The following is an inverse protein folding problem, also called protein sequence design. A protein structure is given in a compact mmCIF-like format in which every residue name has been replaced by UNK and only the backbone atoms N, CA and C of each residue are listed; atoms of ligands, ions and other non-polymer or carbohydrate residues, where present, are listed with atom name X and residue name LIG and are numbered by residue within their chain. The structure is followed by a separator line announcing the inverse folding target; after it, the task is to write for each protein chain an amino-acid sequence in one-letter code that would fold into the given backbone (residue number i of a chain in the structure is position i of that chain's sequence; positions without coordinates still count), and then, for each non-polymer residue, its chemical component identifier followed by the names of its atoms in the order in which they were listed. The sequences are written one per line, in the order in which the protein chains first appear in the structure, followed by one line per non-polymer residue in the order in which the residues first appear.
data_IF_749111698585
#
_entry.id   IF_749111698585
#
_cell.length_a   1.000
_cell.length_b   1.000
_cell.length_c   1.000
_cell.angle_alpha   90.00
_cell.angle_beta   90.00
_cell.angle_gamma   90.00
#
_symmetry.space_group_name_H-M   'P 1'
#
loop_
_entity.id
_entity.type
_entity.pdbx_description
1 polymer ?
#
# COMPACT_ATOMS: atom_id res chain seq x y z
N UNK A 1 17.92 -15.86 -26.22
CA UNK A 1 19.63 -15.34 -26.48
C UNK A 1 19.23 -14.03 -27.10
N UNK A 2 20.12 -12.72 -26.18
CA UNK A 2 19.96 -11.34 -26.76
C UNK A 2 21.03 -11.58 -28.66
N UNK A 3 20.52 -10.96 -29.68
CA UNK A 3 20.92 -10.71 -30.46
C UNK A 3 22.66 -9.99 -30.07
N UNK A 4 22.98 -9.80 -29.48
CA UNK A 4 24.21 -9.00 -29.20
C UNK A 4 25.22 -9.53 -28.52
N UNK A 5 25.08 -11.47 -28.05
CA UNK A 5 25.91 -12.13 -27.59
C UNK A 5 26.08 -13.40 -28.16
N UNK A 6 26.70 -12.73 -29.22
CA UNK A 6 26.74 -14.25 -30.16
C UNK A 6 28.24 -14.53 -30.49
N UNK A 7 29.02 -15.83 -30.81
CA UNK A 7 29.92 -15.44 -30.57
C UNK A 7 30.77 -15.06 -31.82
N UNK A 8 32.14 -14.74 -31.22
CA UNK A 8 32.56 -13.70 -32.71
C UNK A 8 32.74 -14.53 -33.68
N UNK A 9 32.55 -15.79 -33.90
CA UNK A 9 32.67 -16.35 -35.67
C UNK A 9 31.16 -16.13 -35.98
N UNK A 10 30.33 -15.54 -35.45
CA UNK A 10 29.04 -15.53 -36.09
C UNK A 10 28.64 -14.08 -36.70
N UNK A 11 29.43 -12.91 -36.00
CA UNK A 11 29.45 -11.50 -36.88
C UNK A 11 29.98 -11.28 -38.20
N UNK A 12 28.94 -10.62 -39.69
CA UNK A 12 29.28 -10.97 -40.73
C UNK A 12 30.19 -9.56 -40.55
N UNK A 13 31.56 -9.68 -41.35
CA UNK A 13 32.85 -9.04 -41.03
C UNK A 13 32.13 -7.48 -42.38
N UNK A 14 32.52 -6.35 -42.12
CA UNK A 14 31.89 -5.26 -42.87
C UNK A 14 32.95 -4.60 -43.45
N UNK A 15 33.51 -4.44 -44.22
CA UNK A 15 34.77 -3.71 -45.38
C UNK A 15 35.14 -2.29 -44.50
N UNK A 16 36.50 -2.02 -44.66
CA UNK A 16 36.60 -0.34 -44.71
C UNK A 16 37.74 -0.38 -43.08
N UNK A 17 38.75 0.71 -43.00
CA UNK A 17 39.26 0.79 -42.08
C UNK A 17 38.76 0.96 -40.62
N UNK A 18 39.45 0.35 -39.61
CA UNK A 18 39.23 1.00 -38.07
C UNK A 18 40.44 2.07 -38.15
N UNK A 19 39.90 3.23 -37.48
CA UNK A 19 40.30 4.38 -37.45
C UNK A 19 40.81 4.67 -36.31
N UNK A 20 42.63 4.81 -35.95
CA UNK A 20 43.31 5.26 -34.77
C UNK A 20 43.01 5.81 -33.79
N UNK A 21 41.64 6.71 -34.15
CA UNK A 21 41.05 7.17 -32.71
C UNK A 21 40.08 6.01 -32.09
N UNK A 22 39.51 5.30 -32.52
CA UNK A 22 38.48 4.30 -32.33
C UNK A 22 39.38 3.21 -31.68
N UNK A 23 40.88 2.94 -31.83
CA UNK A 23 41.83 1.91 -31.48
C UNK A 23 41.99 2.38 -30.24
N UNK A 24 42.20 3.77 -29.86
CA UNK A 24 43.00 4.37 -28.92
C UNK A 24 41.57 4.72 -27.62
N UNK A 25 40.30 5.40 -28.34
CA UNK A 25 39.51 5.19 -27.17
C UNK A 25 38.84 3.83 -27.15
N UNK A 26 38.73 2.52 -27.67
CA UNK A 26 38.92 1.09 -27.61
C UNK A 26 39.52 0.74 -26.14
N UNK A 27 41.21 0.93 -26.44
CA UNK A 27 42.35 0.67 -25.45
C UNK A 27 41.65 1.73 -23.98
N UNK A 28 41.61 2.96 -24.17
CA UNK A 28 41.55 3.00 -22.76
C UNK A 28 39.98 2.94 -22.11
N UNK A 29 39.17 2.48 -22.80
CA UNK A 29 38.62 1.82 -22.11
C UNK A 29 38.63 0.46 -21.77
N UNK A 30 39.54 -0.34 -21.90
CA UNK A 30 39.85 -1.82 -21.66
C UNK A 30 39.06 -2.71 -23.07
N UNK A 31 39.11 -2.32 -23.87
CA UNK A 31 38.91 -3.38 -25.61
C UNK A 31 39.87 -3.04 -26.47
N UNK A 32 40.27 -4.00 -27.15
CA UNK A 32 40.56 -4.08 -28.77
C UNK A 32 39.84 -4.32 -30.00
N UNK A 33 39.74 -3.63 -30.83
CA UNK A 33 38.64 -3.50 -32.44
C UNK A 33 39.57 -4.82 -32.83
N UNK A 34 38.64 -5.44 -32.75
CA UNK A 34 38.56 -7.25 -33.54
C UNK A 34 38.40 -6.62 -35.54
N UNK A 35 37.70 -6.04 -35.16
CA UNK A 35 36.99 -6.28 -36.89
C UNK A 35 35.70 -4.89 -37.01
N UNK A 36 35.32 -4.60 -38.10
CA UNK A 36 34.07 -3.90 -38.30
C UNK A 36 32.94 -4.78 -38.89
N UNK A 37 31.90 -5.22 -38.21
CA UNK A 37 31.21 -5.96 -38.09
C UNK A 37 29.19 -5.03 -38.24
N UNK A 38 28.96 -6.12 -39.24
CA UNK A 38 27.26 -5.80 -39.42
C UNK A 38 27.12 -4.77 -40.73
N UNK A 39 27.38 -3.70 -40.07
CA UNK A 39 26.98 -2.22 -40.80
C UNK A 39 28.14 -1.61 -40.47
N UNK A 40 28.39 -0.23 -41.44
CA UNK A 40 28.97 0.80 -41.25
C UNK A 40 29.47 1.16 -39.70
N UNK A 41 28.29 1.05 -38.54
CA UNK A 41 28.50 1.68 -37.64
C UNK A 41 28.47 0.57 -36.34
N UNK A 42 28.81 -0.72 -36.59
CA UNK A 42 29.39 -1.29 -35.64
C UNK A 42 30.72 -1.86 -35.43
N UNK A 43 31.46 -2.11 -33.90
CA UNK A 43 32.71 -2.71 -34.48
C UNK A 43 32.67 -3.75 -33.05
N UNK A 44 33.43 -4.73 -33.49
CA UNK A 44 33.67 -6.35 -32.65
C UNK A 44 34.46 -5.82 -31.74
N UNK A 45 34.36 -5.73 -30.28
CA UNK A 45 35.09 -5.22 -29.43
C UNK A 45 35.50 -6.53 -28.20
N UNK A 46 36.44 -6.76 -28.37
CA UNK A 46 36.99 -7.75 -27.18
C UNK A 46 37.58 -7.19 -26.20
N UNK A 47 36.84 -7.53 -24.95
CA UNK A 47 37.33 -6.94 -23.55
C UNK A 47 38.60 -7.51 -23.14
N UNK A 48 39.56 -6.66 -22.55
CA UNK A 48 40.99 -7.25 -22.27
C UNK A 48 41.37 -7.93 -20.84
N UNK A 49 39.59 -7.93 -19.86
CA UNK A 49 39.70 -8.36 -19.09
C UNK A 49 39.49 -10.12 -18.90
N UNK A 50 38.42 -9.87 -19.91
CA UNK A 50 37.57 -11.63 -19.93
C UNK A 50 37.73 -12.57 -21.63
N UNK A 51 38.28 -11.78 -22.62
CA UNK A 51 38.44 -12.24 -23.63
C UNK A 51 37.53 -12.21 -24.61
N UNK A 52 36.36 -11.83 -23.85
CA UNK A 52 34.54 -11.98 -24.33
C UNK A 52 34.73 -10.96 -25.67
N UNK A 53 34.25 -11.29 -26.84
CA UNK A 53 33.87 -10.32 -27.85
C UNK A 53 32.32 -9.92 -28.17
N UNK A 54 32.03 -8.98 -28.09
CA UNK A 54 30.53 -8.30 -28.34
C UNK A 54 30.44 -7.22 -29.38
N UNK A 55 29.56 -7.04 -29.74
CA UNK A 55 28.94 -5.82 -31.19
C UNK A 55 28.77 -4.56 -30.34
N UNK A 56 29.62 -3.51 -30.65
CA UNK A 56 29.40 -2.03 -29.86
C UNK A 56 29.04 -0.71 -31.13
N UNK A 57 28.17 -0.41 -30.89
CA UNK A 57 27.86 0.90 -31.55
C UNK A 57 29.25 1.64 -31.83
N UNK A 58 29.42 2.42 -32.95
CA UNK A 58 30.90 3.40 -32.72
C UNK A 58 30.81 4.41 -31.86
N UNK A 59 29.23 4.55 -31.94
CA UNK A 59 28.58 6.31 -31.10
C UNK A 59 28.97 5.76 -29.57
N UNK A 60 28.56 4.25 -29.32
CA UNK A 60 28.58 4.06 -27.93
C UNK A 60 30.28 3.51 -27.13
N UNK A 61 30.94 3.44 -27.80
CA UNK A 61 32.47 3.17 -27.88
C UNK A 61 33.21 4.94 -27.62
N UNK A 62 32.48 5.68 -28.26
CA UNK A 62 33.32 7.13 -28.42
C UNK A 62 32.52 8.31 -27.29
N UNK A 63 31.02 7.76 -27.19
CA UNK A 63 30.32 8.54 -26.19
C UNK A 63 30.06 8.42 -24.79
N UNK A 64 30.41 6.59 -24.72
CA UNK A 64 29.75 6.40 -23.42
C UNK A 64 31.04 5.24 -22.83
N UNK A 65 30.37 4.94 -21.76
CA UNK A 65 31.14 3.59 -21.14
C UNK A 65 31.12 2.28 -21.56
N UNK A 66 31.23 1.54 -22.61
CA UNK A 66 31.06 0.56 -23.17
C UNK A 66 31.39 -0.72 -21.90
N UNK A 67 30.58 -1.46 -21.36
CA UNK A 67 30.38 -2.39 -20.44
C UNK A 67 30.36 -4.02 -21.42
N UNK A 68 31.58 -4.48 -20.72
CA UNK A 68 31.55 -5.91 -21.57
C UNK A 68 30.25 -6.53 -21.33
N UNK A 69 29.82 -7.15 -21.71
CA UNK A 69 28.07 -8.29 -21.70
C UNK A 69 28.56 -9.30 -21.06
N UNK A 70 29.76 -10.08 -20.75
CA UNK A 70 30.58 -11.24 -20.40
C UNK A 70 31.04 -10.61 -18.78
N UNK A 71 31.80 -9.58 -18.42
CA UNK A 71 32.10 -9.10 -17.53
C UNK A 71 30.94 -9.11 -16.54
N UNK A 72 29.67 -8.01 -17.28
CA UNK A 72 28.75 -7.77 -16.39
C UNK A 72 27.76 -8.93 -15.81
N UNK A 73 27.34 -10.03 -16.63
CA UNK A 73 26.90 -11.15 -16.68
C UNK A 73 27.51 -11.62 -15.08
N UNK A 74 28.80 -12.02 -14.95
CA UNK A 74 29.77 -12.84 -13.67
C UNK A 74 29.47 -11.89 -13.03
N UNK A 75 29.55 -10.46 -12.91
CA UNK A 75 29.16 -9.59 -11.87
C UNK A 75 27.68 -9.75 -10.99
N UNK A 76 26.68 -9.82 -12.15
CA UNK A 76 25.49 -10.45 -11.29
C UNK A 76 25.62 -11.53 -10.61
N UNK A 77 26.09 -13.01 -11.29
CA UNK A 77 26.23 -13.60 -10.41
C UNK A 77 27.03 -13.92 -9.38
N UNK A 78 28.08 -13.36 -9.42
CA UNK A 78 28.80 -12.87 -7.87
C UNK A 78 27.96 -12.28 -7.11
N UNK A 79 27.61 -11.40 -7.09
CA UNK A 79 26.66 -10.34 -6.77
C UNK A 79 25.40 -11.11 -5.86
N UNK A 80 24.61 -11.73 -6.83
CA UNK A 80 23.69 -13.01 -6.37
C UNK A 80 24.37 -14.10 -5.13
N UNK A 81 25.26 -14.68 -5.63
CA UNK A 81 26.27 -15.70 -4.72
C UNK A 81 26.50 -15.06 -3.53
N UNK A 82 27.02 -13.96 -3.26
CA UNK A 82 27.20 -12.93 -2.18
C UNK A 82 26.12 -12.89 -1.38
N UNK A 83 24.94 -12.34 -2.17
CA UNK A 83 23.56 -12.01 -1.57
C UNK A 83 22.86 -13.46 -1.41
N UNK A 84 22.80 -14.20 -0.89
CA UNK A 84 22.79 -16.23 -0.69
C UNK A 84 21.30 -15.74 -2.45
N UNK A 85 21.71 -15.88 -3.26
CA UNK A 85 21.03 -15.98 -4.31
C UNK A 85 21.68 -16.88 -5.21
N UNK A 86 20.97 -17.42 -6.03
CA UNK A 86 21.52 -17.98 -7.88
C UNK A 86 20.97 -16.83 -8.68
N UNK A 87 21.65 -16.31 -9.27
CA UNK A 87 21.03 -15.71 -10.43
C UNK A 87 20.89 -16.78 -11.57
N UNK A 88 19.51 -16.32 -12.71
CA UNK A 88 19.16 -17.40 -12.96
C UNK A 88 19.03 -17.04 -14.75
N UNK A 89 18.40 -15.69 -14.80
CA UNK A 89 18.63 -15.25 -16.08
C UNK A 89 18.27 -13.34 -16.21
N UNK A 90 18.77 -12.79 -17.15
CA UNK A 90 18.36 -11.16 -17.16
C UNK A 90 17.30 -11.01 -17.70
N UNK A 91 16.56 -10.25 -16.73
CA UNK A 91 15.00 -9.88 -17.48
C UNK A 91 15.27 -9.54 -19.17
N UNK A 92 14.53 -10.50 -20.03
CA UNK A 92 14.79 -9.76 -21.11
C UNK A 92 13.83 -8.40 -21.75
N UNK A 93 12.78 -8.41 -21.09
CA UNK A 93 11.98 -7.18 -20.81
C UNK A 93 12.83 -5.58 -20.52
N UNK A 94 13.62 -5.71 -19.87
CA UNK A 94 13.77 -4.51 -18.36
C UNK A 94 15.50 -5.13 -18.06
N UNK A 95 16.42 -4.23 -18.58
CA UNK A 95 17.29 -4.23 -18.85
C UNK A 95 18.43 -4.54 -17.25
N UNK A 96 17.71 -3.35 -16.41
CA UNK A 96 17.84 -3.33 -14.93
C UNK A 96 17.65 -4.49 -13.90
N UNK A 97 16.99 -5.85 -14.40
CA UNK A 97 16.34 -6.20 -13.85
C UNK A 97 17.33 -7.61 -13.92
N UNK A 98 16.60 -8.62 -13.15
CA UNK A 98 17.01 -10.00 -13.23
C UNK A 98 16.19 -11.34 -12.44
N UNK A 99 16.13 -12.43 -12.71
CA UNK A 99 15.41 -13.25 -12.00
C UNK A 99 16.71 -14.42 -11.33
N UNK A 100 16.35 -14.52 -10.00
CA UNK A 100 16.86 -15.31 -9.42
C UNK A 100 16.31 -15.83 -8.41
N UNK A 101 16.97 -17.46 -7.95
CA UNK A 101 16.60 -18.29 -6.63
C UNK A 101 17.25 -17.85 -5.59
N UNK A 102 15.87 -18.10 -4.81
CA UNK A 102 16.29 -17.00 -2.81
C UNK A 102 16.52 -19.01 -2.44
N UNK A 103 17.24 -18.65 -1.57
CA UNK A 103 17.24 -19.78 -0.60
C UNK A 103 16.39 -20.37 -0.22
N UNK A 104 14.70 -19.67 0.05
CA UNK A 104 13.53 -20.65 0.28
C UNK A 104 13.14 -21.17 -0.93
N UNK A 105 14.14 -21.66 -2.27
CA UNK A 105 13.75 -22.52 -3.08
C UNK A 105 13.06 -21.81 -4.49
N UNK A 106 12.61 -20.73 -4.19
CA UNK A 106 11.36 -19.71 -5.03
C UNK A 106 12.23 -19.00 -5.49
N UNK A 107 11.87 -18.72 -7.24
CA UNK A 107 12.13 -17.40 -8.11
C UNK A 107 12.04 -16.11 -7.44
N UNK A 108 12.62 -15.40 -7.64
CA UNK A 108 12.14 -13.85 -7.76
C UNK A 108 13.20 -13.06 -8.51
N UNK A 109 11.82 -11.89 -8.98
CA UNK A 109 12.51 -11.05 -9.79
C UNK A 109 12.76 -9.81 -9.21
N UNK A 110 14.14 -9.11 -9.20
CA UNK A 110 14.57 -8.15 -8.64
C UNK A 110 15.39 -7.68 -9.45
N UNK A 111 15.61 -5.94 -9.34
CA UNK A 111 16.73 -5.21 -9.90
C UNK A 111 18.23 -4.99 -9.14
N UNK A 112 18.76 -5.15 -10.08
CA UNK A 112 20.13 -5.14 -9.71
C UNK A 112 20.69 -4.32 -8.94
N UNK A 113 20.40 -3.21 -8.14
CA UNK A 113 20.48 -2.47 -7.25
C UNK A 113 20.03 -2.69 -6.04
N UNK A 114 18.91 -3.73 -6.40
CA UNK A 114 18.24 -4.22 -5.02
C UNK A 114 19.13 -5.31 -4.14
N UNK A 115 19.82 -6.02 -5.02
CA UNK A 115 20.61 -7.12 -4.97
C UNK A 115 21.82 -6.39 -4.34
N UNK A 116 22.24 -5.41 -5.15
CA UNK A 116 23.50 -4.87 -4.22
C UNK A 116 23.23 -4.10 -2.67
N UNK A 117 21.96 -4.02 -2.94
CA UNK A 117 21.68 -2.96 -1.12
C UNK A 117 21.52 -4.39 0.01
N UNK A 118 20.71 -5.77 -0.70
CA UNK A 118 21.01 -6.90 0.18
C UNK A 118 22.50 -7.11 0.63
N UNK A 119 23.60 -7.38 -0.36
CA UNK A 119 25.08 -7.36 -0.13
C UNK A 119 25.82 -6.61 0.86
N UNK A 120 25.34 -5.33 0.81
CA UNK A 120 25.55 -4.38 1.80
C UNK A 120 24.74 -4.33 3.02
N UNK A 121 23.64 -5.84 2.92
CA UNK A 121 23.20 -5.53 4.65
C UNK A 121 22.16 -4.45 4.55
N UNK A 122 21.89 -3.61 3.98
CA UNK A 122 20.72 -2.74 4.45
C UNK A 122 19.91 -3.08 3.90
N UNK A 123 19.00 -3.82 3.54
CA UNK A 123 17.78 -4.45 3.32
C UNK A 123 17.60 -6.19 3.32
N UNK A 124 17.14 -6.63 3.70
CA UNK A 124 16.56 -7.81 3.61
C UNK A 124 15.60 -8.63 2.20
N UNK A 125 16.19 -10.11 1.85
CA UNK A 125 15.54 -9.96 1.01
C UNK A 125 14.50 -10.69 1.03
N UNK A 126 13.37 -9.84 0.41
CA UNK A 126 11.66 -10.60 0.74
C UNK A 126 11.31 -11.23 -0.66
N UNK A 127 11.17 -12.50 -0.07
CA UNK A 127 10.64 -13.48 -1.19
C UNK A 127 8.69 -12.90 -1.34
N UNK A 128 8.31 -12.97 -2.28
CA UNK A 128 6.55 -12.37 -2.40
C UNK A 128 6.24 -13.56 -2.00
N UNK A 129 6.59 -15.35 -2.45
CA UNK A 129 5.96 -16.19 -1.82
C UNK A 129 6.12 -16.95 -0.67
N UNK A 130 7.17 -16.67 -0.12
CA UNK A 130 7.25 -17.03 0.83
C UNK A 130 6.19 -15.51 1.77
N UNK A 131 6.24 -14.75 1.75
CA UNK A 131 5.45 -13.72 1.94
C UNK A 131 4.51 -14.14 2.83
N UNK A 132 3.75 -14.09 1.34
CA UNK A 132 2.47 -14.35 1.30
C UNK A 132 1.89 -15.89 2.38
N UNK A 133 2.60 -16.79 2.19
CA UNK A 133 2.81 -17.84 2.84
C UNK A 133 2.23 -17.64 4.25
N UNK A 134 3.50 -16.67 4.70
CA UNK A 134 3.42 -16.21 6.05
C UNK A 134 2.40 -15.20 6.47
N UNK A 135 1.61 -14.52 5.20
CA UNK A 135 0.26 -13.96 5.67
C UNK A 135 -0.37 -14.80 5.84
N UNK A 136 -0.99 -15.98 5.25
CA UNK A 136 -1.52 -16.79 5.16
C UNK A 136 -1.76 -17.66 6.46
N UNK A 137 -0.55 -17.98 6.49
CA UNK A 137 -0.51 -18.83 7.87
C UNK A 137 -1.06 -17.64 9.53
N UNK A 138 -0.02 -16.58 9.12
CA UNK A 138 -0.81 -15.51 10.42
C UNK A 138 -2.00 -15.24 10.56
N UNK A 139 -2.97 -14.91 9.21
CA UNK A 139 -4.49 -15.73 9.55
C UNK A 139 -5.02 -16.57 9.84
N UNK A 140 -4.39 -17.89 9.47
CA UNK A 140 -5.23 -19.18 9.69
C UNK A 140 -4.67 -19.43 10.89
N UNK A 141 -4.06 -19.37 11.73
CA UNK A 141 -4.02 -19.14 13.32
C UNK A 141 -5.16 -18.22 14.17
N UNK A 142 -5.05 -17.39 13.67
CA UNK A 142 -6.48 -16.44 14.14
C UNK A 142 -7.69 -16.77 13.69
N UNK A 143 -7.58 -18.02 13.00
CA UNK A 143 -9.03 -17.98 12.60
C UNK A 143 -9.64 -17.71 11.39
N UNK A 144 -8.58 -17.24 10.88
CA UNK A 144 -9.21 -16.18 9.41
C UNK A 144 -8.62 -16.90 8.17
N UNK A 145 -9.16 -16.90 7.31
CA UNK A 145 -8.64 -16.77 5.49
C UNK A 145 -8.34 -15.99 4.90
N UNK A 146 -6.78 -15.57 4.66
CA UNK A 146 -7.07 -14.63 3.24
C UNK A 146 -7.35 -14.79 2.21
N UNK A 147 -8.45 -14.03 1.75
CA UNK A 147 -8.80 -14.22 0.29
C UNK A 147 -8.08 -13.44 -0.69
N UNK A 148 -7.62 -12.37 -0.50
CA UNK A 148 -6.83 -11.66 -1.29
C UNK A 148 -6.51 -10.35 -1.29
N UNK A 149 -5.96 -9.40 -2.26
CA UNK A 149 -5.70 -7.97 -1.99
C UNK A 149 -7.11 -7.10 -1.34
N UNK A 150 -6.76 -5.83 -0.99
CA UNK A 150 -7.88 -5.27 -0.88
C UNK A 150 -8.87 -4.59 -1.85
N UNK A 151 -10.09 -5.21 -1.93
CA UNK A 151 -10.97 -4.62 -3.05
C UNK A 151 -10.98 -3.19 -3.33
N UNK A 152 -10.84 -2.33 -2.29
CA UNK A 152 -10.74 -0.66 -2.66
C UNK A 152 -9.06 -0.40 -2.84
N UNK A 153 -8.32 -1.02 -2.77
CA UNK A 153 -6.63 -1.31 -3.59
C UNK A 153 -5.70 -0.51 -2.86
N UNK A 154 -6.28 -0.44 -0.95
CA UNK A 154 -5.41 -0.21 0.09
C UNK A 154 -4.21 -0.83 0.34
N UNK A 155 -3.09 -1.44 0.00
CA UNK A 155 -2.10 -2.07 0.25
C UNK A 155 -2.03 -2.66 1.64
N UNK A 156 -2.42 -1.50 2.99
CA UNK A 156 -2.18 -2.16 4.12
C UNK A 156 -3.35 -2.55 4.43
N UNK A 157 -4.39 -3.24 3.55
CA UNK A 157 -5.62 -4.22 4.03
C UNK A 157 -5.38 -5.09 3.28
N UNK A 158 -6.20 -6.43 3.68
CA UNK A 158 -6.30 -7.10 2.78
C UNK A 158 -7.88 -8.15 3.10
N UNK A 159 -8.60 -8.85 2.11
CA UNK A 159 -9.85 -9.35 2.31
C UNK A 159 -9.38 -10.52 3.18
N UNK A 160 -10.37 -10.78 3.84
CA UNK A 160 -10.27 -12.32 4.76
C UNK A 160 -11.79 -12.61 4.97
N UNK A 161 -12.23 -13.78 5.26
CA UNK A 161 -13.04 -14.66 5.64
C UNK A 161 -12.50 -15.25 6.97
N UNK A 162 -13.73 -15.58 7.85
CA UNK A 162 -13.55 -16.08 9.38
C UNK A 162 -14.09 -17.12 9.07
N UNK A 163 -13.24 -18.12 8.47
CA UNK A 163 -13.08 -19.04 8.40
C UNK A 163 -13.30 -19.99 10.06
N UNK A 164 -13.02 -19.84 10.99
CA UNK A 164 -13.44 -20.92 12.27
C UNK A 164 -14.32 -20.02 13.03
N UNK A 165 -15.12 -19.63 12.54
CA UNK A 165 -16.03 -18.62 12.78
C UNK A 165 -17.62 -18.37 11.85
N UNK A 166 -17.95 -17.42 11.95
CA UNK A 166 -19.44 -17.19 11.09
C UNK A 166 -19.12 -16.96 9.73
N UNK A 167 -18.48 -16.88 8.94
CA UNK A 167 -17.68 -17.29 7.67
C UNK A 167 -17.86 -15.28 7.14
N UNK A 168 -18.06 -14.65 7.70
CA UNK A 168 -18.05 -13.21 7.57
C UNK A 168 -16.73 -12.62 6.87
N UNK A 169 -16.93 -12.43 5.50
CA UNK A 169 -15.98 -11.22 4.59
C UNK A 169 -15.45 -9.98 5.63
N UNK A 170 -14.12 -9.45 5.52
CA UNK A 170 -14.15 -8.50 6.13
C UNK A 170 -12.29 -8.00 5.70
N UNK A 171 -12.50 -6.55 5.09
CA UNK A 171 -11.60 -5.99 5.32
C UNK A 171 -10.92 -5.44 6.72
N UNK A 172 -9.11 -6.16 6.62
CA UNK A 172 -8.72 -6.29 7.96
C UNK A 172 -7.21 -5.46 7.78
N UNK A 173 -6.31 -4.34 8.38
CA UNK A 173 -5.29 -4.28 8.84
C UNK A 173 -4.44 -5.16 8.65
N UNK A 174 -3.49 -5.15 7.86
CA UNK A 174 -2.37 -6.24 7.65
C UNK A 174 -1.73 -6.25 9.34
N UNK A 175 -1.11 -5.10 9.72
CA UNK A 175 -0.55 -4.77 11.22
C UNK A 175 -1.35 -5.66 12.10
N UNK A 176 -3.01 -5.04 11.87
CA UNK A 176 -3.55 -5.64 13.03
C UNK A 176 -4.22 -7.77 12.80
N UNK A 177 -3.88 -8.05 11.53
CA UNK A 177 -4.06 -9.54 11.43
C UNK A 177 -2.90 -9.78 12.47
N UNK A 178 -1.96 -9.30 12.09
CA UNK A 178 -0.53 -9.70 12.83
C UNK A 178 -0.34 -9.66 14.58
N UNK A 179 -1.06 -8.74 15.02
CA UNK A 179 -1.22 -8.57 15.86
C UNK A 179 -2.31 -8.85 17.00
N UNK A 180 -3.20 -9.55 16.32
CA UNK A 180 -4.48 -9.93 16.69
C UNK A 180 -5.57 -8.30 17.44
N UNK A 181 -5.11 -6.93 16.98
CA UNK A 181 -5.81 -6.41 17.46
C UNK A 181 -7.26 -6.14 16.37
N UNK A 182 -8.26 -6.75 16.50
CA UNK A 182 -9.64 -6.80 14.97
C UNK A 182 -10.43 -7.76 15.75
N UNK A 183 -11.46 -7.86 15.86
CA UNK A 183 -12.70 -8.37 15.79
C UNK A 183 -13.69 -8.66 14.51
N UNK A 184 -14.61 -9.95 14.16
CA UNK A 184 -15.01 -10.39 13.63
C UNK A 184 -16.41 -8.88 13.55
N UNK A 185 -16.76 -8.46 12.56
CA UNK A 185 -17.73 -7.51 12.62
C UNK A 185 -19.35 -7.98 12.72
N UNK A 186 -19.30 -9.40 12.36
CA UNK A 186 -20.23 -10.41 12.75
C UNK A 186 -20.49 -10.93 13.80
N UNK A 187 -19.56 -11.28 14.56
CA UNK A 187 -20.05 -12.23 15.95
C UNK A 187 -18.43 -12.47 16.81
N UNK A 188 -18.05 -11.29 16.57
CA UNK A 188 -17.07 -10.39 17.57
C UNK A 188 -17.92 -10.21 18.70
N UNK A 189 -17.45 -10.17 20.08
CA UNK A 189 -18.26 -9.83 20.86
C UNK A 189 -17.45 -8.36 22.25
N UNK A 190 -16.45 -7.79 21.36
CA UNK A 190 -15.77 -6.35 21.50
C UNK A 190 -16.73 -5.22 21.03
N UNK A 191 -16.43 -4.01 21.10
CA UNK A 191 -17.00 -2.46 21.27
C UNK A 191 -17.76 -2.44 19.84
N UNK A 192 -16.76 -3.04 18.81
CA UNK A 192 -17.11 -2.22 17.50
C UNK A 192 -18.27 -3.39 16.72
N UNK A 193 -18.18 -4.81 17.37
CA UNK A 193 -19.65 -5.83 16.47
C UNK A 193 -20.61 -5.80 17.80
N UNK A 194 -20.88 -4.64 18.97
CA UNK A 194 -22.00 -5.32 19.41
C UNK A 194 -22.44 -4.29 19.10
N UNK A 195 -24.08 -4.24 19.29
CA UNK A 195 -25.29 -3.06 18.60
C UNK A 195 -24.65 -1.79 19.33
N UNK A 196 -25.01 -0.47 18.45
CA UNK A 196 -24.58 0.52 18.74
C UNK A 196 -25.86 1.39 18.95
N UNK A 197 -26.28 2.44 18.98
CA UNK A 197 -27.19 3.23 17.78
C UNK A 197 -26.64 4.87 17.59
N UNK A 198 -27.05 5.47 16.87
CA UNK A 198 -26.86 6.56 16.02
C UNK A 198 -28.15 7.41 16.71
N UNK A 199 -27.62 8.82 17.16
CA UNK A 199 -28.16 9.59 18.08
C UNK A 199 -28.38 11.22 17.33
N UNK A 200 -29.36 12.00 17.99
CA UNK A 200 -29.21 13.42 18.07
C UNK A 200 -30.03 13.83 19.00
N UNK A 201 -28.77 14.50 19.92
CA UNK A 201 -29.22 14.97 21.36
C UNK A 201 -29.33 16.28 21.28
N UNK A 202 -29.68 17.31 21.80
CA UNK A 202 -30.18 18.71 22.35
C UNK A 202 -29.65 19.27 23.47
N UNK A 203 -29.08 20.31 23.41
CA UNK A 203 -28.69 20.85 24.57
C UNK A 203 -28.89 21.97 24.76
N UNK A 204 -29.01 22.29 25.66
CA UNK A 204 -29.52 24.62 26.20
C UNK A 204 -28.11 24.72 27.08
N UNK A 205 -27.72 25.93 25.87
CA UNK A 205 -26.22 26.52 27.23
C UNK A 205 -27.09 27.69 27.70
N UNK A 206 -26.18 28.17 28.90
CA UNK A 206 -26.64 29.24 29.77
C UNK A 206 -26.75 30.14 29.33
N UNK A 207 -26.53 30.48 28.25
CA UNK A 207 -26.84 32.03 27.39
C UNK A 207 -28.03 31.59 26.45
N UNK A 208 -28.63 30.34 26.71
CA UNK A 208 -30.09 30.20 26.16
C UNK A 208 -29.71 29.59 24.95
N UNK A 209 -28.75 29.41 23.86
CA UNK A 209 -28.21 28.72 22.64
C UNK A 209 -28.45 27.65 22.99
N UNK A 210 -29.09 27.02 21.89
CA UNK A 210 -29.41 25.80 21.60
C UNK A 210 -28.76 24.90 20.74
N UNK A 211 -27.71 23.58 20.71
CA UNK A 211 -27.43 23.32 20.15
C UNK A 211 -27.65 21.68 19.83
N UNK A 212 -27.45 21.02 18.96
CA UNK A 212 -27.87 19.62 18.43
C UNK A 212 -26.08 19.03 18.22
N UNK A 213 -26.18 17.45 18.24
CA UNK A 213 -25.20 16.67 18.54
C UNK A 213 -25.53 15.23 17.93
N UNK A 214 -25.36 15.57 16.68
CA UNK A 214 -25.04 13.74 16.07
C UNK A 214 -24.01 13.31 16.30
N UNK A 215 -24.43 11.81 16.93
CA UNK A 215 -22.94 11.10 17.20
C UNK A 215 -23.63 9.44 17.53
N UNK A 216 -22.79 8.60 17.88
CA UNK A 216 -23.00 7.34 18.07
C UNK A 216 -22.92 7.17 19.51
N UNK A 217 -23.54 5.92 19.86
CA UNK A 217 -23.09 5.01 21.72
C UNK A 217 -23.64 3.97 21.23
N UNK A 218 -23.09 2.93 22.10
CA UNK A 218 -24.05 1.74 22.37
C UNK A 218 -25.27 2.24 23.69
N UNK A 219 -24.81 3.19 24.44
CA UNK A 219 -25.79 3.69 25.21
C UNK A 219 -26.02 4.86 24.92
N UNK A 220 -27.20 5.66 24.67
CA UNK A 220 -27.21 6.92 24.16
C UNK A 220 -27.39 7.86 25.64
N UNK A 221 -28.16 7.48 26.48
CA UNK A 221 -28.63 7.81 27.88
C UNK A 221 -27.56 8.07 28.60
N UNK A 222 -26.75 6.95 29.16
CA UNK A 222 -25.55 6.93 29.66
C UNK A 222 -24.35 8.08 29.11
N UNK A 223 -24.52 7.97 27.53
CA UNK A 223 -23.66 8.99 26.71
C UNK A 223 -24.18 10.64 26.98
N UNK A 224 -25.62 11.00 27.50
CA UNK A 224 -25.77 12.13 27.22
C UNK A 224 -25.70 12.72 29.13
N UNK A 225 -25.95 11.59 29.65
CA UNK A 225 -26.60 11.73 30.83
C UNK A 225 -24.80 12.45 31.77
N UNK A 226 -23.67 10.94 31.44
CA UNK A 226 -22.75 11.37 32.59
C UNK A 226 -21.89 11.40 31.58
N UNK A 227 -21.86 11.17 30.07
CA UNK A 227 -20.42 11.60 29.46
C UNK A 227 -19.86 13.08 28.93
N UNK A 228 -21.42 13.24 28.46
CA UNK A 228 -21.72 15.18 27.51
C UNK A 228 -22.09 16.04 28.46
N UNK A 229 -23.29 15.89 29.29
CA UNK A 229 -23.65 16.93 29.90
C UNK A 229 -22.66 17.01 31.73
N UNK A 230 -22.01 18.55 31.83
CA UNK A 230 -21.19 18.61 32.68
C UNK A 230 -22.15 19.20 33.77
N UNK A 231 -23.06 20.42 33.67
CA UNK A 231 -23.87 20.42 34.52
C UNK A 231 -25.34 19.57 34.81
N UNK A 232 -25.87 18.83 35.72
CA UNK A 232 -26.73 18.44 36.30
C UNK A 232 -28.16 19.38 35.59
N UNK A 233 -27.99 20.35 36.03
CA UNK A 233 -29.34 21.43 35.82
C UNK A 233 -29.35 21.74 34.28
N UNK A 234 -28.31 21.71 33.47
CA UNK A 234 -28.77 21.97 31.89
C UNK A 234 -29.41 20.93 31.49
N UNK A 235 -30.46 21.53 30.82
CA UNK A 235 -31.20 20.97 29.99
C UNK A 235 -30.53 20.33 28.79
N UNK A 236 -31.14 18.96 28.26
CA UNK A 236 -30.75 18.03 27.69
C UNK A 236 -31.63 17.31 27.39
N UNK A 237 -31.83 16.82 25.37
CA UNK A 237 -32.62 15.55 25.64
C UNK A 237 -32.35 14.39 24.36
N UNK A 238 -32.64 13.63 24.76
CA UNK A 238 -32.65 12.89 23.29
C UNK A 238 -33.49 13.25 22.09
N UNK A 239 -33.32 13.77 21.23
CA UNK A 239 -34.46 14.03 20.71
C UNK A 239 -34.85 12.45 19.39
N UNK A 240 -33.42 11.78 19.09
CA UNK A 240 -33.49 10.62 18.36
C UNK A 240 -32.85 9.59 18.47
N UNK A 241 -33.09 8.32 18.97
CA UNK A 241 -32.07 7.17 17.80
C UNK A 241 -32.67 6.53 17.11
N UNK A 242 -31.12 5.69 16.34
CA UNK A 242 -31.55 4.64 15.34
C UNK A 242 -30.86 3.29 15.91
N UNK A 243 -31.28 2.43 15.62
CA UNK A 243 -30.40 1.05 16.43
C UNK A 243 -29.81 0.81 15.02
N UNK A 244 -28.10 0.45 15.46
CA UNK A 244 -27.60 -0.07 13.93
C UNK A 244 -26.65 -1.79 14.71
N UNK A 245 -26.50 -2.30 13.44
CA UNK A 245 -26.17 -3.56 13.99
C UNK A 245 -25.27 -3.82 14.12
N UNK A 246 -23.82 -2.74 14.47
CA UNK A 246 -22.57 -2.99 15.07
C UNK A 246 -22.42 -1.24 15.32
N UNK A 247 -21.39 -1.39 16.02
CA UNK A 247 -21.12 -0.03 16.23
C UNK A 247 -19.79 0.32 15.18
N UNK A 248 -19.26 -0.38 14.58
CA UNK A 248 -18.57 -0.16 13.03
C UNK A 248 -19.62 0.47 12.30
N UNK A 249 -20.57 0.20 11.93
CA UNK A 249 -21.71 0.50 10.79
C UNK A 249 -22.15 2.04 11.49
N UNK A 250 -22.14 2.10 12.97
CA UNK A 250 -22.64 3.68 13.36
C UNK A 250 -21.97 4.34 13.21
N UNK A 251 -20.43 4.10 13.28
CA UNK A 251 -18.95 4.82 13.33
C UNK A 251 -19.20 5.35 11.72
N UNK A 252 -19.33 4.47 10.56
CA UNK A 252 -19.10 5.01 9.10
C UNK A 252 -20.36 5.69 8.69
N UNK A 253 -21.78 5.43 9.18
CA UNK A 253 -22.37 6.11 8.95
C UNK A 253 -22.72 7.67 9.51
N UNK A 254 -22.05 7.52 10.83
CA UNK A 254 -22.17 9.23 11.63
C UNK A 254 -21.14 9.94 10.78
N UNK A 255 -19.91 9.39 10.54
CA UNK A 255 -19.05 10.06 9.85
C UNK A 255 -19.39 10.63 8.20
N UNK A 256 -20.02 9.66 7.60
CA UNK A 256 -20.65 10.22 6.34
C UNK A 256 -21.70 10.96 6.50
N UNK A 257 -22.48 10.96 7.46
CA UNK A 257 -23.42 11.65 7.84
C UNK A 257 -22.79 13.42 8.30
N UNK A 258 -21.27 13.55 8.94
CA UNK A 258 -20.98 14.77 9.65
C UNK A 258 -20.26 14.88 7.86
N UNK A 259 -19.51 14.21 7.59
CA UNK A 259 -19.07 14.64 6.13
C UNK A 259 -19.86 15.37 5.12
N UNK A 260 -21.23 14.98 4.75
CA UNK A 260 -22.52 15.73 4.26
C UNK A 260 -22.87 16.95 4.97
N UNK A 261 -22.93 16.87 5.95
CA UNK A 261 -23.62 18.14 6.72
C UNK A 261 -22.39 19.05 6.76
N UNK A 262 -20.92 18.86 7.14
CA UNK A 262 -19.93 20.50 7.10
C UNK A 262 -19.87 20.70 5.69
N UNK A 263 -20.09 19.74 4.49
CA UNK A 263 -20.21 20.13 2.96
C UNK A 263 -21.12 21.44 2.59
N UNK A 264 -22.54 20.69 2.99
CA UNK A 264 -23.20 21.53 3.32
C UNK A 264 -24.13 23.18 3.72
N UNK A 265 -23.55 22.91 5.25
CA UNK A 265 -23.56 23.71 6.03
C UNK A 265 -22.85 24.00 6.88
N UNK A 266 -21.16 24.65 6.12
CA UNK A 266 -20.08 24.84 7.02
C UNK A 266 -20.32 25.63 8.33
N UNK A 267 -20.99 26.80 7.82
CA UNK A 267 -21.64 27.68 8.81
C UNK A 267 -22.41 27.49 10.15
N UNK A 268 -23.02 25.98 10.03
CA UNK A 268 -23.91 25.52 11.40
C UNK A 268 -23.01 25.14 12.22
N UNK A 269 -21.77 24.47 11.84
CA UNK A 269 -20.44 24.03 12.80
C UNK A 269 -20.25 24.70 13.72
N UNK A 270 -20.77 24.58 15.21
CA UNK A 270 -19.93 25.49 16.55
C UNK A 270 -18.89 25.33 16.72
N UNK A 271 -18.07 26.70 16.82
CA UNK A 271 -16.72 26.76 17.31
C UNK A 271 -16.97 26.42 19.01
N UNK A 272 -15.80 25.10 19.58
CA UNK A 272 -15.34 24.26 20.42
C UNK A 272 -15.54 25.63 21.62
N UNK A 273 -14.80 27.02 21.55
CA UNK A 273 -14.71 28.05 22.33
C UNK A 273 -16.00 28.24 23.09
N UNK A 274 -17.52 28.17 22.13
CA UNK A 274 -18.38 28.78 22.45
C UNK A 274 -19.32 27.83 23.55
N UNK A 275 -19.07 26.41 24.05
CA UNK A 275 -20.05 25.74 24.56
C UNK A 275 -18.21 24.70 25.33
N UNK A 276 -17.25 25.16 25.44
CA UNK A 276 -16.10 24.46 26.69
C UNK A 276 -16.24 25.10 27.82
N UNK A 277 -16.78 23.72 28.49
CA UNK A 277 -16.80 24.07 29.94
C UNK A 277 -18.41 23.75 30.49
N UNK A 278 -19.56 23.72 29.68
CA UNK A 278 -20.83 23.42 29.77
C UNK A 278 -20.84 22.01 29.23
N UNK A 279 -20.32 21.96 27.72
CA UNK A 279 -20.76 20.60 27.34
C UNK A 279 -18.97 19.55 27.30
N UNK A 280 -18.91 18.38 27.23
CA UNK A 280 -17.90 17.50 27.24
C UNK A 280 -18.07 16.38 25.97
N UNK A 281 -17.94 17.89 24.72
CA UNK A 281 -17.87 17.61 22.95
C UNK A 281 -16.53 17.40 22.81
N UNK A 282 -15.92 16.77 22.30
CA UNK A 282 -14.59 16.93 21.50
C UNK A 282 -14.83 16.82 19.97
N UNK A 283 -16.08 16.26 19.59
CA UNK A 283 -16.10 16.31 18.12
C UNK A 283 -17.17 17.61 17.34
N UNK A 284 -17.67 17.31 16.19
CA UNK A 284 -18.66 17.66 15.87
C UNK A 284 -19.85 18.27 16.59
N UNK A 285 -20.70 19.59 17.02
CA UNK A 285 -21.77 20.08 17.53
C UNK A 285 -21.96 21.28 16.74
N UNK A 286 -23.58 21.41 16.18
CA UNK A 286 -24.23 21.64 15.22
C UNK A 286 -24.80 22.97 15.82
N UNK A 287 -25.16 23.99 15.28
CA UNK A 287 -26.42 25.05 15.68
C UNK A 287 -27.79 23.95 15.86
N UNK A 288 -28.41 24.91 16.62
CA UNK A 288 -30.02 23.83 16.50
C UNK A 288 -30.57 24.56 15.16
N UNK A 289 -30.53 25.05 14.33
CA UNK A 289 -31.15 25.37 12.81
C UNK A 289 -30.94 24.01 12.04
N UNK A 290 -29.96 23.50 12.42
CA UNK A 290 -29.95 21.79 11.37
C UNK A 290 -30.84 20.95 12.11
N UNK A 291 -31.29 21.07 13.27
CA UNK A 291 -32.13 20.03 13.75
C UNK A 291 -33.35 19.01 12.66
N UNK A 292 -34.18 19.89 12.10
CA UNK A 292 -34.66 18.59 11.16
C UNK A 292 -33.91 18.29 10.45
N UNK A 293 -33.01 18.95 9.75
CA UNK A 293 -32.22 18.50 8.88
C UNK A 293 -31.50 16.66 9.41
N UNK A 294 -31.25 16.56 10.68
CA UNK A 294 -30.30 15.60 11.19
C UNK A 294 -31.58 14.57 11.77
N UNK A 295 -32.48 14.91 11.75
CA UNK A 295 -33.71 14.37 12.24
C UNK A 295 -34.11 13.58 11.20
N UNK A 296 -34.20 14.02 9.74
CA UNK A 296 -34.63 13.71 9.04
C UNK A 296 -34.19 12.71 8.00
N UNK A 297 -32.55 13.05 8.12
CA UNK A 297 -31.96 12.14 7.86
C UNK A 297 -31.69 10.75 8.63
N UNK A 298 -31.70 11.28 9.95
CA UNK A 298 -31.60 10.21 10.94
C UNK A 298 -32.70 9.15 10.86
N UNK A 299 -34.69 9.52 10.22
CA UNK A 299 -35.34 8.91 9.87
C UNK A 299 -35.21 8.01 8.35
N UNK A 300 -34.24 8.76 7.40
CA UNK A 300 -34.48 7.74 6.15
C UNK A 300 -33.28 6.69 6.38
N UNK A 301 -32.22 6.54 7.53
CA UNK A 301 -31.44 5.15 8.03
C UNK A 301 -32.58 4.72 8.85
N UNK A 302 -33.70 4.84 9.42
CA UNK A 302 -34.50 3.44 10.59
C UNK A 302 -35.34 3.37 9.05
N UNK A 303 -35.80 3.63 7.99
CA UNK A 303 -36.58 2.83 7.18
C UNK A 303 -35.88 2.20 6.45
N UNK A 304 -34.42 2.20 6.27
CA UNK A 304 -33.79 1.18 5.51
C UNK A 304 -34.12 -0.17 6.08
N UNK A 305 -34.69 -1.19 5.01
CA UNK A 305 -34.78 -2.56 5.44
C UNK A 305 -33.48 -3.16 5.42
N UNK A 306 -32.86 -3.98 6.70
CA UNK A 306 -31.42 -4.70 6.63
C UNK A 306 -31.25 -5.20 5.33
N UNK A 307 -30.36 -4.59 4.61
CA UNK A 307 -30.39 -5.65 3.46
C UNK A 307 -29.33 -6.94 3.99
N UNK A 308 -29.73 -8.12 3.72
CA UNK A 308 -29.54 -9.31 4.17
C UNK A 308 -28.14 -9.74 3.37
#
# INVERSE_FOLDING_TARGET
MHPDTLPPEQFSSYPGAIHTHWQEAAHAKGFNITGRIRDRYHLALRCRSCGHVHASRIFNLMSAEPQCPACMLQRLERDAESAGLVHLQRDPEHRHYSFYRAACGHEVRRQHEMVKRILAGKVALRCETCHAATEASEARKRGWMLLGPDPEGDPSYRLYAHAAGCGALQRIARANMQTGRFECSCCGQGWAAAHSYLYAMRFTLANGRELVKLGYSRDPESRLLHQLRIDRAMPCEILRTVEMASGHQAIRTEKALHARLRAAHPEAVVDPASYRGQIRVRSEIYDATLTPLILSMLHGIGTQPAAA
#
